data_IF_001518245091
#
_entry.id   IF_001518245091
#
_cell.length_a   1.000
_cell.length_b   1.000
_cell.length_c   1.000
_cell.angle_alpha   90.00
_cell.angle_beta   90.00
_cell.angle_gamma   90.00
#
_symmetry.space_group_name_H-M   'P 1'
#
loop_
_entity.id
_entity.type
_entity.pdbx_description
1 polymer ?
#
# COMPACT_ATOMS: atom_id res chain seq x y z
N UNK A 1 9.44 25.14 -20.73
CA UNK A 1 9.93 23.67 -19.71
C UNK A 1 10.66 22.79 -20.46
N UNK A 2 11.84 21.99 -20.02
CA UNK A 2 12.08 21.23 -20.49
C UNK A 2 11.29 19.90 -20.45
N UNK A 3 11.20 19.09 -21.33
CA UNK A 3 10.46 18.05 -21.50
C UNK A 3 11.31 16.91 -20.68
N UNK A 4 10.29 16.00 -20.32
CA UNK A 4 10.81 14.68 -19.48
C UNK A 4 10.89 13.73 -20.47
N UNK A 5 12.04 12.83 -20.75
CA UNK A 5 11.64 11.91 -21.74
C UNK A 5 12.12 10.38 -21.09
N UNK A 6 12.42 10.35 -19.77
CA UNK A 6 12.56 8.77 -18.77
C UNK A 6 12.39 9.15 -17.71
N UNK A 7 11.06 8.00 -17.11
CA UNK A 7 11.03 8.04 -15.90
C UNK A 7 10.96 6.96 -15.55
N UNK A 8 11.43 6.16 -14.39
CA UNK A 8 11.48 5.02 -13.56
C UNK A 8 10.80 5.10 -12.41
N UNK A 9 9.35 4.23 -12.37
CA UNK A 9 8.27 3.56 -11.21
C UNK A 9 9.30 2.72 -10.60
N UNK A 10 9.05 2.58 -8.97
CA UNK A 10 9.55 1.64 -8.14
C UNK A 10 8.59 1.27 -7.12
N UNK A 11 8.22 0.08 -7.05
CA UNK A 11 7.37 -0.31 -5.84
C UNK A 11 7.21 -1.67 -6.28
N UNK A 12 5.84 -2.24 -5.78
CA UNK A 12 5.03 -2.76 -5.99
C UNK A 12 4.49 -3.09 -7.71
N UNK A 13 4.36 -4.15 -8.22
CA UNK A 13 3.32 -3.75 -10.16
C UNK A 13 2.59 -5.11 -10.25
N UNK A 14 2.05 -4.79 -10.70
CA UNK A 14 0.74 -5.92 -11.36
C UNK A 14 1.55 -7.11 -12.37
N UNK A 15 1.86 -8.60 -11.84
CA UNK A 15 0.17 -9.37 -11.58
C UNK A 15 0.63 -9.57 -9.86
N UNK A 16 1.25 -9.12 -8.64
CA UNK A 16 0.83 -9.13 -7.45
C UNK A 16 -0.02 -8.31 -7.11
N UNK A 17 -1.04 -9.46 -6.38
CA UNK A 17 -2.26 -8.48 -5.95
C UNK A 17 -2.26 -7.84 -4.40
N UNK A 18 -2.04 -6.84 -4.69
CA UNK A 18 -2.16 -5.70 -3.74
C UNK A 18 -2.81 -4.38 -4.12
N UNK A 19 -2.72 -3.75 -2.86
CA UNK A 19 -3.05 -1.87 -3.83
C UNK A 19 -2.36 -1.44 -4.11
N UNK A 20 -0.91 -1.35 -3.50
CA UNK A 20 0.52 -0.84 -4.02
C UNK A 20 0.73 -0.98 -5.52
N UNK A 21 0.38 -2.33 -6.15
CA UNK A 21 0.92 -2.60 -7.08
C UNK A 21 -0.29 -1.72 -8.49
N UNK A 22 -1.65 -2.22 -7.68
CA UNK A 22 -2.43 -1.39 -8.91
C UNK A 22 -2.19 -0.19 -8.71
N UNK A 23 -2.00 0.69 -7.69
CA UNK A 23 -1.56 1.98 -7.52
C UNK A 23 -0.34 2.30 -8.99
N UNK A 24 0.68 1.68 -8.31
CA UNK A 24 1.56 1.92 -9.34
C UNK A 24 1.68 1.30 -10.64
N UNK A 25 0.95 0.42 -11.09
CA UNK A 25 0.61 -0.12 -12.43
C UNK A 25 -0.50 1.26 -13.12
N UNK A 26 -1.29 1.95 -12.29
CA UNK A 26 -2.33 2.54 -13.09
C UNK A 26 -1.67 3.98 -13.27
N UNK A 27 -0.95 4.57 -12.16
CA UNK A 27 -0.19 5.90 -12.41
C UNK A 27 1.21 5.85 -13.54
N UNK A 28 1.51 4.50 -13.94
CA UNK A 28 2.55 4.45 -14.41
C UNK A 28 1.91 3.94 -16.26
N UNK A 29 0.81 3.91 -16.38
CA UNK A 29 -0.23 3.73 -17.66
C UNK A 29 -0.59 4.84 -17.77
N UNK A 30 -1.13 5.60 -17.10
CA UNK A 30 -1.59 7.04 -16.87
C UNK A 30 -0.75 8.16 -18.00
N UNK A 31 1.08 7.98 -16.67
CA UNK A 31 1.42 8.98 -17.50
C UNK A 31 1.81 8.28 -18.65
N UNK A 32 2.58 7.20 -19.15
CA UNK A 32 2.44 6.95 -20.39
C UNK A 32 1.59 7.68 -21.31
N UNK A 33 -0.18 7.43 -21.22
CA UNK A 33 -0.58 7.22 -21.91
C UNK A 33 -0.86 8.88 -22.46
N UNK A 34 -0.64 9.92 -21.20
CA UNK A 34 -0.60 11.39 -21.12
C UNK A 34 0.49 12.13 -21.91
N UNK A 35 1.71 11.35 -21.48
CA UNK A 35 2.60 11.81 -22.28
C UNK A 35 3.63 10.14 -22.98
N UNK A 36 3.28 10.64 -24.05
CA UNK A 36 3.83 9.20 -24.76
C UNK A 36 4.87 9.11 -25.56
N UNK A 37 6.03 10.96 -25.50
CA UNK A 37 7.25 10.73 -25.78
C UNK A 37 8.33 10.67 -24.51
N UNK A 38 7.41 10.10 -23.18
CA UNK A 38 8.44 9.90 -22.17
C UNK A 38 8.40 8.78 -21.59
N UNK A 39 9.34 7.55 -22.01
CA UNK A 39 9.45 6.35 -21.56
C UNK A 39 8.87 6.08 -20.28
N UNK A 40 7.95 5.07 -19.82
CA UNK A 40 7.81 4.90 -18.40
C UNK A 40 8.55 3.54 -18.30
N UNK A 41 9.48 3.23 -17.18
CA UNK A 41 9.83 2.05 -17.08
C UNK A 41 9.96 1.56 -15.45
N UNK A 42 9.22 0.75 -14.97
CA UNK A 42 9.38 0.10 -14.15
C UNK A 42 10.31 -1.17 -13.12
N UNK A 43 10.42 -1.23 -12.10
CA UNK A 43 11.52 -1.17 -11.16
C UNK A 43 10.49 -2.33 -9.85
N UNK A 44 10.21 -3.49 -10.58
CA UNK A 44 9.28 -4.30 -9.80
C UNK A 44 9.98 -4.58 -8.29
N UNK A 45 9.06 -4.55 -7.30
CA UNK A 45 9.45 -5.19 -5.65
C UNK A 45 8.57 -6.61 -5.92
N UNK A 46 9.73 -7.49 -5.72
CA UNK A 46 8.99 -9.33 -5.41
C UNK A 46 9.22 -9.83 -4.23
N UNK A 47 8.18 -10.09 -3.54
CA UNK A 47 8.55 -11.23 -2.35
C UNK A 47 8.13 -12.18 -2.15
N UNK A 48 8.64 -12.96 -3.50
CA UNK A 48 8.90 -14.46 -3.57
C UNK A 48 9.92 -14.31 -4.97
N UNK A 49 10.79 -15.43 -4.31
CA UNK A 49 12.16 -15.91 -5.41
C UNK A 49 11.56 -15.92 -7.08
N UNK A 50 10.94 -16.59 -7.22
CA UNK A 50 10.00 -16.89 -8.59
C UNK A 50 9.95 -15.74 -9.22
N UNK A 51 9.59 -14.75 -8.80
CA UNK A 51 9.38 -13.05 -9.46
C UNK A 51 7.54 -13.23 -9.65
N UNK A 52 7.20 -12.45 -10.61
CA UNK A 52 6.08 -12.64 -11.20
C UNK A 52 6.03 -12.45 -12.69
N UNK A 53 4.98 -13.13 -13.05
CA UNK A 53 4.95 -13.33 -14.89
C UNK A 53 4.41 -11.67 -15.41
N UNK A 54 5.72 -10.81 -15.37
CA UNK A 54 5.31 -9.59 -15.84
C UNK A 54 5.79 -9.28 -17.36
N UNK A 55 4.30 -8.75 -17.35
CA UNK A 55 3.87 -7.84 -18.78
C UNK A 55 5.12 -6.47 -19.06
N UNK A 56 4.79 -6.09 -20.30
CA UNK A 56 5.78 -4.37 -20.31
C UNK A 56 5.74 -4.31 -19.70
N UNK A 57 7.17 -3.21 -19.70
CA UNK A 57 7.38 -2.05 -19.18
C UNK A 57 8.60 -2.58 -17.81
N UNK A 58 8.37 -3.56 -17.92
CA UNK A 58 9.39 -3.71 -16.43
C UNK A 58 10.65 -3.89 -17.11
N UNK A 59 11.96 -3.32 -16.73
CA UNK A 59 12.85 -3.20 -16.67
C UNK A 59 13.78 -4.20 -15.89
N UNK A 60 13.79 -4.37 -14.77
CA UNK A 60 14.51 -5.12 -13.76
C UNK A 60 13.36 -5.14 -12.23
N UNK A 61 13.99 -6.33 -11.66
CA UNK A 61 13.37 -6.86 -10.56
C UNK A 61 14.19 -6.50 -9.25
N UNK A 62 13.48 -6.60 -8.41
CA UNK A 62 14.25 -6.05 -6.69
C UNK A 62 13.40 -7.02 -6.01
N UNK A 63 14.15 -7.77 -5.59
CA UNK A 63 14.28 -8.89 -4.69
C UNK A 63 14.15 -8.23 -3.54
N UNK A 64 12.85 -8.19 -2.07
CA UNK A 64 12.57 -7.60 -1.35
C UNK A 64 14.20 -8.10 -0.20
N UNK A 65 13.89 -8.85 -0.08
CA UNK A 65 15.06 -9.97 0.54
C UNK A 65 16.31 -9.63 0.56
N UNK A 66 16.68 -9.34 -0.42
CA UNK A 66 18.26 -8.94 -1.53
C UNK A 66 18.64 -7.48 -0.98
N UNK A 67 19.35 -6.90 0.00
CA UNK A 67 19.67 -5.58 0.10
C UNK A 67 20.53 -5.29 -1.08
N UNK A 68 21.75 -6.73 -2.19
CA UNK A 68 22.32 -6.49 -3.00
C UNK A 68 21.36 -6.04 -4.32
N UNK A 69 20.23 -6.38 -4.53
CA UNK A 69 18.96 -6.60 -5.58
C UNK A 69 18.90 -4.69 -6.14
N UNK A 70 18.68 -4.22 -4.58
CA UNK A 70 18.49 -2.31 -4.75
C UNK A 70 19.93 -1.80 -5.15
N UNK A 71 21.15 -1.88 -4.88
CA UNK A 71 22.32 -1.76 -5.25
C UNK A 71 22.00 -1.94 -7.12
N UNK A 72 22.04 -3.18 -7.13
CA UNK A 72 22.46 -3.60 -8.82
C UNK A 72 21.23 -2.45 -9.67
N UNK A 73 19.56 -2.48 -8.95
CA UNK A 73 19.30 -1.41 -9.57
C UNK A 73 19.38 0.36 -9.64
N UNK A 74 19.87 0.56 -8.87
CA UNK A 74 20.91 2.17 -8.56
C UNK A 74 21.61 1.96 -9.98
N UNK A 75 22.73 0.95 -9.61
CA UNK A 75 23.19 1.29 -11.21
C UNK A 75 22.50 0.91 -12.31
N UNK A 76 21.42 0.02 -12.46
CA UNK A 76 21.01 0.10 -13.52
C UNK A 76 20.13 1.80 -13.91
N UNK A 77 19.66 2.26 -13.20
CA UNK A 77 19.21 3.57 -13.51
C UNK A 77 20.24 4.33 -13.63
N UNK A 78 21.24 4.48 -13.22
CA UNK A 78 22.31 5.22 -13.29
C UNK A 78 22.62 5.27 -15.16
N UNK A 79 23.19 4.02 -15.61
CA UNK A 79 23.65 3.79 -16.96
C UNK A 79 22.62 4.15 -17.71
N UNK A 80 20.92 3.69 -17.56
CA UNK A 80 19.81 4.39 -18.65
C UNK A 80 19.38 5.05 -18.44
N UNK A 81 20.04 6.41 -18.64
CA UNK A 81 19.44 7.73 -19.07
C UNK A 81 17.87 8.38 -17.93
N UNK A 82 17.47 7.62 -16.97
CA UNK A 82 16.44 7.81 -16.23
C UNK A 82 16.64 9.17 -15.18
N UNK A 83 15.49 9.84 -16.03
CA UNK A 83 15.82 11.77 -15.84
C UNK A 83 14.78 11.84 -14.14
N UNK A 84 14.09 10.84 -13.58
CA UNK A 84 13.24 11.15 -12.48
C UNK A 84 12.87 9.34 -12.14
N UNK A 85 13.27 9.04 -11.15
CA UNK A 85 12.53 8.10 -10.04
C UNK A 85 11.41 8.56 -9.54
N UNK A 86 10.12 8.11 -9.71
CA UNK A 86 9.31 7.91 -8.97
C UNK A 86 8.48 7.00 -8.02
N UNK A 87 9.15 6.84 -6.52
CA UNK A 87 9.05 5.81 -5.61
C UNK A 87 7.38 5.54 -5.20
N UNK A 88 6.83 4.24 -5.02
CA UNK A 88 5.75 4.11 -4.16
C UNK A 88 6.10 3.76 -3.03
N UNK A 89 6.14 4.36 -1.90
CA UNK A 89 6.07 4.16 -0.39
C UNK A 89 5.23 3.80 0.12
N UNK A 90 5.20 2.50 0.98
CA UNK A 90 4.43 1.64 2.09
C UNK A 90 5.51 1.07 2.72
N UNK A 91 5.63 0.91 4.16
CA UNK A 91 6.43 0.36 5.36
C UNK A 91 7.00 -1.05 5.17
N UNK A 92 5.74 -1.99 4.39
CA UNK A 92 5.84 -3.56 3.93
C UNK A 92 5.87 -3.97 2.71
N UNK A 93 6.70 -3.46 1.95
CA UNK A 93 7.04 -3.43 0.65
C UNK A 93 8.86 -3.88 -0.14
N UNK A 94 9.71 -3.36 0.96
CA UNK A 94 10.84 -2.91 0.30
C UNK A 94 12.11 -3.80 1.43
N UNK A 95 11.45 -4.66 2.35
CA UNK A 95 12.10 -5.68 2.76
C UNK A 95 12.82 -5.08 3.65
N UNK A 96 13.57 -5.68 4.91
CA UNK A 96 14.52 -5.01 6.12
C UNK A 96 13.37 -4.16 7.07
N UNK A 97 13.89 -4.24 8.07
CA UNK A 97 12.62 -3.25 9.87
C UNK A 97 11.99 -1.91 8.30
N UNK A 98 10.90 -1.88 8.36
CA UNK A 98 10.15 -0.80 7.58
C UNK A 98 10.47 -0.28 6.59
N UNK A 99 11.03 -1.29 5.45
CA UNK A 99 11.45 -0.97 4.27
C UNK A 99 12.90 -0.39 3.90
N UNK A 100 13.51 -0.54 5.28
CA UNK A 100 14.81 0.06 4.93
C UNK A 100 15.80 -0.20 3.66
N UNK A 101 15.39 -1.55 3.02
CA UNK A 101 16.47 -2.02 1.99
C UNK A 101 16.34 -0.65 0.24
N UNK A 102 15.32 -0.09 0.67
CA UNK A 102 14.70 0.70 0.00
C UNK A 102 15.70 1.74 -0.46
N UNK A 103 16.31 2.15 1.01
CA UNK A 103 17.31 3.28 1.17
C UNK A 103 18.93 2.74 0.47
N UNK A 104 18.67 2.10 0.03
CA UNK A 104 20.47 1.22 -0.29
C UNK A 104 20.07 2.20 -2.16
N UNK A 105 19.17 2.26 -2.42
CA UNK A 105 18.77 2.04 -4.04
C UNK A 105 18.57 3.77 -3.51
N UNK A 106 17.98 4.62 -3.25
CA UNK A 106 17.64 5.99 -2.68
C UNK A 106 19.20 6.81 -2.62
N UNK A 107 20.12 6.34 -2.12
CA UNK A 107 21.25 6.56 -1.80
C UNK A 107 22.11 6.89 -3.10
N UNK A 108 22.48 5.75 -3.72
CA UNK A 108 22.90 5.41 -4.68
C UNK A 108 22.51 5.91 -6.14
N UNK A 109 21.09 6.06 -6.08
CA UNK A 109 20.72 7.12 -7.34
C UNK A 109 21.03 8.33 -7.73
N UNK A 110 21.57 8.75 -8.78
CA UNK A 110 21.79 10.19 -9.51
C UNK A 110 20.68 11.16 -10.09
N UNK A 111 19.58 10.41 -10.39
CA UNK A 111 18.48 11.38 -10.92
C UNK A 111 17.80 11.74 -9.65
N UNK A 112 16.96 12.79 -9.39
CA UNK A 112 16.24 13.74 -8.63
C UNK A 112 14.73 12.06 -8.24
N UNK A 113 14.99 12.05 -6.52
CA UNK A 113 13.52 10.65 -6.29
C UNK A 113 12.52 11.88 -6.22
N UNK A 114 11.13 11.02 -6.73
CA UNK A 114 9.86 11.69 -6.64
C UNK A 114 9.02 10.68 -5.50
N UNK A 115 8.93 10.35 -4.12
CA UNK A 115 8.28 9.56 -3.21
C UNK A 115 7.28 9.86 -3.07
N UNK A 116 5.83 9.10 -3.06
CA UNK A 116 4.57 8.85 -2.90
C UNK A 116 4.19 7.96 -2.03
N UNK A 117 4.04 8.93 -0.79
CA UNK A 117 3.63 7.92 0.77
C UNK A 117 1.85 7.25 0.81
N UNK A 118 2.16 6.22 1.02
CA UNK A 118 0.80 5.36 0.84
C UNK A 118 0.26 5.13 2.70
N UNK A 119 1.63 5.58 3.50
CA UNK A 119 0.93 5.67 4.62
C UNK A 119 2.12 6.63 5.41
N UNK A 120 1.56 7.81 6.51
CA UNK A 120 2.37 8.59 7.18
C UNK A 120 1.97 8.06 8.44
N UNK A 121 2.41 7.98 9.25
CA UNK A 121 1.93 7.73 10.47
C UNK A 121 2.06 8.65 11.66
N UNK A 122 1.05 9.06 12.31
CA UNK A 122 1.58 10.06 13.79
C UNK A 122 2.29 9.53 14.46
N UNK A 123 2.50 8.43 14.67
CA UNK A 123 3.35 7.35 15.86
C UNK A 123 4.06 6.56 15.53
N UNK A 124 5.04 7.15 14.45
CA UNK A 124 6.16 6.03 14.20
C UNK A 124 6.23 5.00 15.01
N UNK A 125 7.15 3.78 15.06
CA UNK A 125 8.27 3.51 15.51
C UNK A 125 9.73 3.38 15.52
N UNK A 126 10.53 3.26 16.20
CA UNK A 126 11.90 3.89 15.38
C UNK A 126 12.81 3.14 14.55
N UNK A 127 11.93 2.24 13.51
CA UNK A 127 12.73 2.36 12.74
C UNK A 127 11.74 2.44 11.42
N UNK A 128 10.63 3.20 11.76
CA UNK A 128 9.52 3.82 10.74
C UNK A 128 10.16 4.93 10.83
N UNK A 129 10.64 5.53 12.10
CA UNK A 129 10.77 7.06 12.14
C UNK A 129 12.11 7.31 11.12
N UNK A 130 13.46 6.39 11.81
CA UNK A 130 14.22 6.32 10.70
C UNK A 130 14.26 6.15 9.42
N UNK A 131 13.59 5.27 8.71
CA UNK A 131 13.33 5.37 7.46
C UNK A 131 12.57 6.27 6.82
N UNK A 132 11.69 7.25 7.38
CA UNK A 132 11.13 8.34 6.86
C UNK A 132 12.10 9.59 7.00
N UNK A 133 12.63 9.61 8.12
CA UNK A 133 14.32 11.03 7.82
C UNK A 133 15.29 10.71 7.20
N UNK A 134 15.44 9.13 6.83
CA UNK A 134 16.31 8.40 5.28
C UNK A 134 15.42 9.11 4.09
N UNK A 135 14.50 8.94 3.81
CA UNK A 135 13.65 9.46 2.57
C UNK A 135 13.62 10.86 2.55
N UNK A 136 13.06 11.53 3.41
CA UNK A 136 13.63 13.32 3.77
C UNK A 136 14.37 13.91 3.32
N UNK A 137 15.68 12.66 3.63
CA UNK A 137 17.22 13.09 3.41
C UNK A 137 17.90 13.09 1.43
N UNK A 138 16.78 11.79 1.03
CA UNK A 138 17.19 11.73 -0.30
C UNK A 138 16.38 12.13 -1.32
N UNK A 139 14.54 12.20 -0.57
CA UNK A 139 13.57 12.58 -1.93
C UNK A 139 13.80 13.92 -1.90
N UNK A 140 13.44 14.41 -3.13
CA UNK A 140 13.80 15.98 -3.69
C UNK A 140 12.16 16.53 -3.59
N UNK A 141 11.07 15.29 -3.67
CA UNK A 141 9.72 15.56 -3.16
C UNK A 141 9.24 14.81 -2.81
N UNK A 142 8.11 15.21 -2.14
CA UNK A 142 7.02 13.83 -1.93
C UNK A 142 5.82 14.17 -2.18
N UNK A 143 5.14 13.28 -2.59
CA UNK A 143 3.59 13.34 -2.85
C UNK A 143 2.62 12.65 -1.67
N UNK A 144 1.77 13.07 -1.29
CA UNK A 144 0.46 12.87 -0.19
C UNK A 144 -0.46 12.97 -1.24
N UNK A 145 -1.59 12.18 -0.28
CA UNK A 145 -3.17 12.27 -1.05
C UNK A 145 -4.21 12.93 -0.23
N UNK A 146 -3.98 13.47 0.81
CA UNK A 146 -4.21 13.95 1.80
C UNK A 146 -3.95 14.97 2.84
N UNK A 147 -4.50 16.13 3.07
CA UNK A 147 -4.60 17.57 3.89
C UNK A 147 -3.42 16.97 5.32
N UNK A 148 -4.01 15.97 6.03
CA UNK A 148 -3.63 15.27 7.12
C UNK A 148 -2.36 14.82 6.56
N UNK A 149 -2.12 14.24 5.47
CA UNK A 149 -0.93 13.62 5.44
C UNK A 149 0.21 14.65 5.01
N UNK A 150 0.25 15.69 4.39
CA UNK A 150 0.78 16.89 4.25
C UNK A 150 0.85 17.74 5.79
N UNK A 151 0.58 17.63 6.68
CA UNK A 151 0.24 18.10 8.12
C UNK A 151 1.29 17.25 8.89
N UNK A 152 1.46 15.90 9.09
CA UNK A 152 1.86 15.06 9.54
C UNK A 152 3.20 14.93 9.00
N UNK A 153 3.71 15.09 7.82
CA UNK A 153 4.87 15.12 7.23
C UNK A 153 5.61 16.71 7.51
N UNK A 154 5.19 17.51 8.09
CA UNK A 154 5.78 18.81 8.36
C UNK A 154 5.51 18.71 10.28
N UNK A 155 4.74 18.27 10.54
CA UNK A 155 4.45 18.29 12.29
C UNK A 155 5.30 17.47 12.77
N UNK A 156 5.75 16.05 11.97
CA UNK A 156 6.07 14.62 12.98
C UNK A 156 7.42 14.43 11.73
N UNK A 157 7.76 15.04 10.84
CA UNK A 157 9.02 14.21 10.10
C UNK A 157 9.40 15.55 9.49
N UNK A 158 9.61 16.82 9.99
CA UNK A 158 10.03 18.35 9.74
C UNK A 158 10.56 18.01 8.17
N UNK A 159 9.02 17.55 7.31
CA UNK A 159 9.41 17.95 5.83
C UNK A 159 8.94 19.02 5.47
N UNK A 160 10.38 19.86 4.59
CA UNK A 160 9.88 21.05 4.55
C UNK A 160 8.68 21.57 3.57
N UNK A 161 7.61 22.58 3.59
CA UNK A 161 6.32 22.62 2.76
C UNK A 161 6.68 22.50 0.79
N UNK A 162 8.00 23.18 0.50
CA UNK A 162 8.17 22.87 -0.77
C UNK A 162 8.36 21.87 -1.43
N UNK A 163 8.61 20.92 -0.15
CA UNK A 163 9.02 19.57 -1.00
C UNK A 163 7.52 18.69 -1.14
N UNK A 164 6.35 19.02 -0.46
CA UNK A 164 5.30 18.26 -0.76
C UNK A 164 4.08 18.65 -1.59
N UNK A 165 4.27 18.03 -2.30
CA UNK A 165 2.55 17.86 -3.26
C UNK A 165 1.73 16.99 -2.79
N UNK A 166 0.44 17.99 -2.84
CA UNK A 166 -0.93 17.44 -2.90
C UNK A 166 -1.65 16.82 -3.97
N UNK A 167 -1.70 15.73 -4.26
CA UNK A 167 -1.86 14.87 -5.38
C UNK A 167 -3.08 14.42 -5.03
N UNK A 168 -4.41 13.97 -5.53
CA UNK A 168 -4.93 13.12 -5.18
C UNK A 168 -5.18 11.84 -5.42
N UNK A 169 -5.39 10.91 -4.81
CA UNK A 169 -5.62 9.55 -5.53
C UNK A 169 -6.01 9.35 -6.89
N UNK A 170 -5.48 8.69 -7.85
CA UNK A 170 -5.95 8.40 -9.67
C UNK A 170 -7.53 7.67 -9.05
N UNK A 171 -8.13 7.86 -9.79
CA UNK A 171 -9.23 7.18 -10.01
C UNK A 171 -9.74 6.76 -12.03
N UNK A 172 -10.57 6.01 -12.33
CA UNK A 172 -11.21 5.86 -13.17
C UNK A 172 -11.33 6.90 -13.90
N UNK A 173 -11.82 6.85 -15.39
CA UNK A 173 -12.32 8.07 -15.43
C UNK A 173 -14.04 7.32 -16.26
N UNK A 174 -14.98 7.32 -15.37
CA UNK A 174 -15.88 6.62 -15.44
C UNK A 174 -16.93 7.32 -15.85
N UNK A 175 -18.35 7.50 -16.15
CA UNK A 175 -19.45 8.31 -16.56
C UNK A 175 -19.94 8.84 -15.44
N UNK A 176 -20.66 9.16 -15.59
CA UNK A 176 -21.88 9.84 -14.52
C UNK A 176 -22.98 9.13 -14.51
N UNK A 177 -23.25 7.78 -14.54
CA UNK A 177 -24.38 7.12 -14.89
C UNK A 177 -25.32 6.48 -13.86
N UNK A 178 -26.47 6.33 -14.11
CA UNK A 178 -27.64 5.75 -12.80
C UNK A 178 -27.12 4.44 -12.45
N UNK A 179 -27.02 3.89 -11.54
CA UNK A 179 -26.65 2.69 -11.49
C UNK A 179 -27.23 1.52 -12.10
N UNK A 180 -28.74 1.63 -12.31
CA UNK A 180 -29.72 1.01 -12.95
C UNK A 180 -28.99 -0.06 -13.94
N UNK A 181 -28.22 0.66 -14.73
CA UNK A 181 -27.75 0.81 -16.22
C UNK A 181 -27.17 -0.63 -15.69
N UNK A 182 -26.33 -1.12 -15.11
CA UNK A 182 -25.24 -1.87 -14.63
C UNK A 182 -25.62 -3.28 -13.39
N UNK A 183 -26.96 -3.39 -13.21
CA UNK A 183 -27.67 -4.12 -12.28
C UNK A 183 -27.80 -5.11 -13.38
N UNK A 184 -28.27 -5.20 -14.21
CA UNK A 184 -28.76 -6.81 -15.24
C UNK A 184 -28.21 -7.90 -14.68
N UNK A 185 -26.51 -7.46 -15.07
CA UNK A 185 -24.98 -8.52 -14.99
C UNK A 185 -24.86 -9.04 -14.02
N UNK A 186 -25.38 -8.72 -12.84
CA UNK A 186 -24.95 -9.02 -11.18
C UNK A 186 -26.17 -10.03 -10.75
N UNK A 187 -27.61 -9.98 -11.48
CA UNK A 187 -29.37 -10.85 -10.98
C UNK A 187 -30.02 -9.94 -9.78
N UNK A 188 -29.60 -8.32 -9.65
CA UNK A 188 -29.76 -7.63 -8.42
C UNK A 188 -30.81 -6.94 -9.41
N UNK A 189 -31.23 -6.88 -10.44
CA UNK A 189 -32.25 -6.12 -10.60
C UNK A 189 -33.63 -5.80 -9.78
N UNK A 190 -33.92 -4.52 -9.72
CA UNK A 190 -34.81 -4.00 -8.86
C UNK A 190 -34.61 -3.82 -7.48
N UNK A 191 -33.24 -4.20 -7.02
CA UNK A 191 -32.51 -4.07 -5.63
C UNK A 191 -32.11 -2.97 -5.46
N UNK A 192 -31.43 -2.70 -4.22
CA UNK A 192 -31.20 -1.60 -3.84
C UNK A 192 -29.70 -2.05 -3.30
N UNK A 193 -28.61 -2.07 -3.93
CA UNK A 193 -26.98 -2.40 -3.77
C UNK A 193 -26.31 -1.66 -3.16
N UNK A 194 -25.35 -2.28 -1.62
CA UNK A 194 -25.05 -1.70 -1.02
C UNK A 194 -23.58 -2.82 -1.88
N UNK A 195 -22.23 -1.92 -1.57
CA UNK A 195 -21.14 -2.53 -1.95
C UNK A 195 -19.99 -1.99 -1.07
N UNK A 196 -19.54 -3.02 -0.84
CA UNK A 196 -18.06 -2.81 0.13
C UNK A 196 -16.63 -3.61 -1.15
N UNK A 197 -16.01 -3.12 -1.35
CA UNK A 197 -14.74 -4.04 -2.39
C UNK A 197 -13.32 -3.83 -1.75
N UNK A 198 -12.66 -4.82 -2.54
CA UNK A 198 -11.10 -4.90 -1.87
C UNK A 198 -10.67 -5.92 -1.60
N UNK A 199 -9.43 -6.16 -0.89
CA UNK A 199 -9.20 -7.23 -0.04
C UNK A 199 -10.13 -7.67 1.06
N UNK A 200 -10.10 -8.71 1.42
CA UNK A 200 -10.82 -8.81 2.89
C UNK A 200 -9.73 -8.96 3.99
N UNK A 201 -10.00 -8.30 5.11
CA UNK A 201 -9.38 -8.47 6.74
C UNK A 201 -10.14 -7.95 7.63
N UNK A 202 -9.96 -8.40 8.81
CA UNK A 202 -10.82 -7.52 9.84
C UNK A 202 -11.08 -6.13 10.10
N UNK A 203 -9.98 -5.38 9.80
CA UNK A 203 -9.99 -3.38 9.39
C UNK A 203 -10.56 -3.47 8.80
N UNK A 204 -11.52 -4.40 7.86
CA UNK A 204 -12.84 -4.14 6.68
C UNK A 204 -13.86 -3.33 7.44
N UNK A 205 -14.41 -4.18 8.73
CA UNK A 205 -15.09 -3.87 9.43
C UNK A 205 -16.58 -4.55 8.60
N UNK A 206 -16.49 -5.13 8.08
CA UNK A 206 -17.53 -6.10 6.88
C UNK A 206 -18.42 -6.14 7.84
N UNK A 207 -18.20 -6.93 9.01
CA UNK A 207 -19.40 -7.52 10.24
C UNK A 207 -20.06 -6.33 10.85
N UNK A 208 -20.02 -5.28 10.75
CA UNK A 208 -20.95 -4.12 11.21
C UNK A 208 -21.92 -3.71 9.89
N UNK A 209 -21.52 -3.80 9.25
CA UNK A 209 -22.65 -3.42 8.43
C UNK A 209 -23.49 -5.29 8.17
N UNK A 210 -23.41 -6.40 8.22
CA UNK A 210 -23.84 -7.55 8.15
C UNK A 210 -24.88 -6.97 9.32
N UNK A 211 -24.45 -6.79 10.28
CA UNK A 211 -25.08 -6.37 11.79
C UNK A 211 -25.63 -5.47 11.04
N UNK A 212 -25.98 -4.52 10.67
CA UNK A 212 -26.91 -3.48 10.06
C UNK A 212 -28.06 -3.69 8.98
N UNK A 213 -28.22 -4.76 8.71
CA UNK A 213 -28.46 -5.34 7.60
C UNK A 213 -30.49 -5.52 8.15
N UNK A 214 -30.25 -6.30 9.07
CA UNK A 214 -31.67 -6.81 9.94
C UNK A 214 -32.44 -5.33 10.08
N UNK A 215 -32.08 -4.61 10.43
CA UNK A 215 -32.33 -3.01 10.66
C UNK A 215 -32.96 -2.04 9.42
N UNK A 216 -31.69 -1.84 8.46
CA UNK A 216 -32.03 -1.83 7.07
C UNK A 216 -33.59 -2.26 6.38
N UNK A 217 -33.12 -3.51 6.33
CA UNK A 217 -34.07 -5.07 5.83
C UNK A 217 -36.14 -4.60 6.44
N UNK A 218 -35.87 -3.89 7.24
CA UNK A 218 -37.55 -3.59 7.91
C UNK A 218 -38.02 -2.74 7.26
N UNK A 219 -37.20 -1.56 6.65
CA UNK A 219 -37.88 -0.50 6.07
C UNK A 219 -37.55 -0.85 4.34
N UNK A 220 -36.23 -1.32 4.22
CA UNK A 220 -36.27 -1.40 2.52
C UNK A 220 -35.59 -2.83 2.27
N UNK A 221 -36.48 -4.45 2.14
CA UNK A 221 -36.40 -5.32 2.22
C UNK A 221 -35.85 -5.69 0.47
N UNK A 222 -35.51 -4.57 -0.29
CA UNK A 222 -35.08 -5.13 -1.58
C UNK A 222 -33.38 -4.67 -1.10
N UNK A 223 -32.90 -4.81 -0.35
CA UNK A 223 -31.70 -4.42 -0.22
C UNK A 223 -30.92 -5.52 -0.47
N UNK A 224 -29.90 -5.51 -0.95
CA UNK A 224 -28.80 -6.36 -0.61
C UNK A 224 -27.14 -5.77 -1.01
N UNK A 225 -26.47 -6.37 -0.04
CA UNK A 225 -24.95 -5.84 0.38
C UNK A 225 -23.78 -7.11 -0.36
N UNK A 226 -23.31 -6.29 -1.35
CA UNK A 226 -22.42 -7.08 -2.24
C UNK A 226 -20.95 -6.83 -1.84
N UNK A 227 -20.19 -7.94 -1.20
CA UNK A 227 -18.35 -8.01 -0.32
C UNK A 227 -18.02 -8.06 -1.70
N UNK A 228 -17.29 -7.49 -3.04
CA UNK A 228 -16.45 -8.04 -3.33
C UNK A 228 -14.75 -7.90 -3.35
N UNK A 229 -14.46 -8.95 -3.08
CA UNK A 229 -12.86 -9.22 -2.81
C UNK A 229 -12.34 -11.03 -2.79
N UNK A 230 -11.09 -10.68 -3.03
CA UNK A 230 -10.75 -11.95 -2.01
C UNK A 230 -10.11 -11.92 0.01
N UNK A 231 -9.85 -12.62 -0.05
CA UNK A 231 -9.18 -12.46 1.10
C UNK A 231 -7.75 -12.17 0.83
N UNK A 232 -7.23 -11.13 1.91
CA UNK A 232 -5.44 -10.71 1.91
C UNK A 232 -4.72 -11.81 1.87
N UNK A 233 -3.45 -12.13 0.66
CA UNK A 233 -3.06 -12.41 0.55
C UNK A 233 -2.34 -13.32 1.94
N UNK A 234 -1.64 -12.75 2.47
CA UNK A 234 -1.18 -12.77 4.35
C UNK A 234 -1.96 -13.53 5.01
N UNK A 235 -3.16 -13.15 4.98
CA UNK A 235 -4.43 -13.78 5.72
C UNK A 235 -4.56 -14.73 5.57
N UNK A 236 -4.23 -14.99 4.44
CA UNK A 236 -5.15 -16.72 3.62
C UNK A 236 -4.29 -16.96 3.92
N UNK A 237 -2.72 -17.03 4.17
CA UNK A 237 -1.70 -17.55 4.13
C UNK A 237 -1.70 -18.30 5.46
N UNK A 238 -1.61 -16.77 6.54
CA UNK A 238 -1.82 -17.57 8.32
C UNK A 238 -2.75 -17.92 8.83
N UNK A 239 -4.19 -18.00 8.12
CA UNK A 239 -5.34 -18.17 8.76
C UNK A 239 -6.70 -18.88 7.81
N UNK A 240 -5.82 -19.00 6.57
CA UNK A 240 -6.67 -19.11 5.65
C UNK A 240 -8.14 -18.57 5.58
N UNK A 241 -8.98 -19.10 5.04
CA UNK A 241 -10.09 -18.27 4.86
C UNK A 241 -11.58 -18.52 5.85
N UNK A 242 -10.54 -18.21 7.22
CA UNK A 242 -11.31 -18.39 8.42
C UNK A 242 -12.07 -16.46 8.57
N UNK A 243 -11.26 -15.45 8.54
CA UNK A 243 -12.34 -14.48 8.50
C UNK A 243 -13.59 -14.48 7.68
N UNK A 244 -13.68 -14.63 6.22
CA UNK A 244 -14.39 -14.67 4.94
C UNK A 244 -15.72 -15.84 6.11
N UNK A 245 -15.70 -17.20 6.58
CA UNK A 245 -16.60 -17.81 7.20
C UNK A 245 -17.22 -17.76 8.23
N UNK A 246 -16.39 -16.81 9.15
CA UNK A 246 -16.92 -15.83 9.94
C UNK A 246 -17.94 -14.68 9.81
N UNK A 247 -17.96 -14.28 8.76
CA UNK A 247 -19.23 -13.16 8.12
C UNK A 247 -19.99 -13.94 8.00
N UNK A 248 -19.92 -15.36 6.77
CA UNK A 248 -21.22 -15.68 6.35
C UNK A 248 -21.92 -16.61 7.48
N UNK A 249 -21.23 -17.32 8.60
CA UNK A 249 -22.15 -17.28 10.15
C UNK A 249 -22.93 -16.37 10.53
N UNK A 250 -22.05 -15.13 10.46
CA UNK A 250 -22.47 -13.76 10.85
C UNK A 250 -23.82 -14.09 10.29
N UNK A 251 -23.90 -13.68 8.81
CA UNK A 251 -25.38 -13.27 7.92
C UNK A 251 -26.01 -14.46 8.29
N UNK A 252 -26.09 -15.84 8.32
CA UNK A 252 -26.98 -16.68 9.04
C UNK A 252 -27.34 -16.26 10.47
N UNK A 253 -26.68 -16.53 11.29
CA UNK A 253 -27.05 -15.48 12.75
C UNK A 253 -27.90 -14.07 12.52
N UNK A 254 -27.91 -13.76 11.87
CA UNK A 254 -28.67 -12.74 12.10
C UNK A 254 -29.68 -12.43 10.93
N UNK A 255 -29.90 -13.69 10.45
CA UNK A 255 -31.47 -14.14 9.17
C UNK A 255 -31.03 -13.62 8.08
N UNK A 256 -29.56 -12.78 7.29
CA UNK A 256 -29.77 -12.05 6.49
C UNK A 256 -29.40 -12.35 5.52
N UNK A 257 -28.55 -14.36 4.77
CA UNK A 257 -28.23 -14.92 3.82
C UNK A 257 -28.79 -14.69 2.79
N UNK A 258 -29.88 -14.27 2.73
CA UNK A 258 -30.16 -13.84 1.36
C UNK A 258 -29.97 -12.65 0.79
N UNK A 259 -29.68 -12.04 1.56
CA UNK A 259 -29.05 -10.41 1.39
C UNK A 259 -27.63 -9.77 1.43
N UNK A 260 -26.97 -11.17 1.36
CA UNK A 260 -25.44 -11.02 2.22
C UNK A 260 -24.95 -11.94 0.22
N UNK A 261 -24.00 -11.00 -0.33
CA UNK A 261 -23.34 -11.95 -1.86
C UNK A 261 -21.36 -11.83 -1.50
N UNK A 262 -21.38 -12.62 -1.65
CA UNK A 262 -19.93 -12.55 -1.12
C UNK A 262 -19.07 -12.85 -3.12
N UNK A 263 -18.49 -12.43 -3.61
CA UNK A 263 -17.97 -12.47 -4.78
C UNK A 263 -16.37 -12.54 -4.34
N UNK A 264 -16.14 -13.45 -4.35
CA UNK A 264 -14.71 -13.96 -3.78
C UNK A 264 -13.42 -14.57 -4.49
N UNK A 265 -13.49 -12.81 -5.17
CA UNK A 265 -12.29 -13.19 -6.53
C UNK A 265 -11.78 -11.47 -6.61
N UNK A 266 -10.09 -11.98 -6.95
CA UNK A 266 -9.64 -10.35 -7.47
C UNK A 266 -10.32 -10.17 -8.98
N UNK A 267 -10.76 -9.01 -9.13
CA UNK A 267 -11.87 -8.68 -10.51
C UNK A 267 -10.66 -7.30 -11.11
N UNK A 268 -10.92 -7.69 -12.57
CA UNK A 268 -9.89 -6.46 -13.78
C UNK A 268 -10.74 -5.26 -13.11
N UNK A 269 -10.37 -4.38 -14.01
CA UNK A 269 -10.42 -2.60 -13.69
C UNK A 269 -11.63 -2.72 -14.11
N UNK A 270 -12.13 -2.93 -15.17
CA UNK A 270 -13.52 -3.36 -15.86
C UNK A 270 -14.51 -3.90 -15.42
N UNK A 271 -13.79 -4.98 -14.83
CA UNK A 271 -15.31 -5.40 -13.87
C UNK A 271 -15.36 -5.19 -12.21
N UNK A 272 -14.68 -4.52 -11.78
CA UNK A 272 -14.75 -3.10 -10.64
C UNK A 272 -15.20 -1.91 -11.10
N UNK A 273 -15.42 -1.36 -12.28
CA UNK A 273 -15.57 -0.34 -12.98
C UNK A 273 -17.34 -0.84 -13.38
N UNK A 274 -17.70 -1.48 -13.54
CA UNK A 274 -19.19 -2.13 -13.09
C UNK A 274 -20.03 -2.42 -12.18
N UNK A 275 -18.94 -3.18 -10.98
CA UNK A 275 -19.65 -3.36 -9.79
C UNK A 275 -20.23 -1.69 -9.11
N UNK A 276 -18.64 -0.60 -9.28
CA UNK A 276 -19.14 0.28 -8.73
C UNK A 276 -20.43 0.94 -9.15
N UNK A 277 -20.37 1.04 -10.93
CA UNK A 277 -21.68 0.94 -11.60
C UNK A 277 -22.92 0.71 -11.31
N UNK A 278 -22.94 -0.42 -10.93
CA UNK A 278 -23.97 -1.19 -9.93
C UNK A 278 -24.69 -0.63 -8.88
N UNK A 279 -23.61 -0.23 -8.14
CA UNK A 279 -23.63 0.21 -6.65
C UNK A 279 -24.31 1.36 -6.39
N UNK A 280 -25.68 1.55 -5.53
CA UNK A 280 -26.28 2.83 -5.36
C UNK A 280 -25.64 3.52 -3.78
N UNK A 281 -25.34 2.58 -2.45
CA UNK A 281 -24.30 3.26 -1.80
C UNK A 281 -23.18 2.27 -1.79
N UNK A 282 -21.86 2.63 -1.31
CA UNK A 282 -20.86 2.47 -1.21
C UNK A 282 -20.55 2.51 0.05
N UNK A 283 -19.92 1.51 1.48
CA UNK A 283 -20.11 1.69 2.15
C UNK A 283 -18.19 1.21 2.56
N UNK A 284 -17.75 1.62 3.40
CA UNK A 284 -16.77 1.54 3.91
C UNK A 284 -16.29 1.97 5.48
N UNK A 285 -16.58 0.40 6.31
CA UNK A 285 -16.65 0.96 8.03
C UNK A 285 -15.40 0.43 8.54
N UNK A 286 -14.08 0.95 7.78
CA UNK A 286 -13.05 1.09 8.54
C UNK A 286 -12.91 1.19 9.70
N UNK A 287 -11.58 0.04 10.57
CA UNK A 287 -11.27 0.33 11.70
C UNK A 287 -10.52 1.18 12.02
N UNK A 288 -9.46 1.33 11.15
CA UNK A 288 -8.21 1.93 11.44
C UNK A 288 -8.21 3.79 11.07
N UNK A 289 -8.66 4.27 12.55
CA UNK A 289 -8.66 5.75 11.97
C UNK A 289 -7.46 6.60 11.53
N UNK A 290 -5.92 5.95 11.49
CA UNK A 290 -4.82 6.37 11.39
C UNK A 290 -4.38 6.61 9.56
N UNK A 291 -6.11 5.84 9.00
CA UNK A 291 -5.46 5.53 7.53
C UNK A 291 -5.56 6.44 6.83
N UNK A 292 -4.31 7.15 6.11
CA UNK A 292 -4.52 8.69 4.73
C UNK A 292 -4.72 7.93 3.73
N UNK A 293 -5.19 6.85 2.99
CA UNK A 293 -5.50 7.02 1.46
C UNK A 293 -6.36 6.03 1.68
N UNK A 294 -7.24 5.75 0.98
CA UNK A 294 -7.87 4.54 0.45
C UNK A 294 -8.36 4.32 -0.54
N UNK A 295 -7.49 3.37 -1.86
CA UNK A 295 -7.86 3.74 -3.16
C UNK A 295 -9.60 3.06 -3.62
N UNK A 296 -10.05 2.07 -2.66
CA UNK A 296 -11.16 1.70 -2.72
C UNK A 296 -12.40 2.68 -2.53
N UNK A 297 -12.26 3.75 -1.63
CA UNK A 297 -13.00 5.02 -1.36
C UNK A 297 -12.98 5.74 -2.52
N UNK A 298 -11.36 6.18 -2.75
CA UNK A 298 -11.57 7.07 -3.95
C UNK A 298 -12.08 6.71 -5.07
N UNK A 299 -11.93 5.52 -5.41
CA UNK A 299 -13.01 4.63 -6.80
C UNK A 299 -13.76 5.24 -6.70
N UNK A 300 -14.72 4.54 -5.61
CA UNK A 300 -16.40 4.52 -5.29
C UNK A 300 -16.73 6.17 -5.19
N UNK A 301 -16.17 7.35 -4.70
CA UNK A 301 -16.26 8.36 -4.65
C UNK A 301 -15.95 9.10 -5.80
N UNK A 302 -15.02 9.09 -6.77
CA UNK A 302 -14.91 9.28 -7.78
C UNK A 302 -15.79 8.79 -8.75
N UNK A 303 -16.28 7.93 -8.71
CA UNK A 303 -17.18 7.53 -9.97
C UNK A 303 -18.55 7.80 -9.18
N UNK A 304 -18.79 8.90 -8.06
CA UNK A 304 -19.87 9.32 -7.68
C UNK A 304 -20.76 8.89 -7.19
N UNK A 305 -20.32 7.74 -6.62
CA UNK A 305 -21.77 6.99 -5.70
C UNK A 305 -21.62 7.83 -4.14
N UNK A 306 -23.22 7.26 -3.27
CA UNK A 306 -23.08 7.91 -1.97
C UNK A 306 -22.24 7.24 -1.73
N UNK A 307 -21.69 7.47 -0.17
CA UNK A 307 -20.56 7.21 0.55
C UNK A 307 -20.95 7.30 1.99
N UNK A 308 -20.91 6.30 2.78
CA UNK A 308 -20.98 5.97 4.24
C UNK A 308 -20.08 5.46 4.75
N UNK A 309 -19.04 6.36 5.83
CA UNK A 309 -17.75 6.00 6.07
C UNK A 309 -17.31 5.94 8.06
N UNK A 310 -16.70 5.07 8.60
CA UNK A 310 -16.02 5.58 9.76
C UNK A 310 -15.47 6.87 9.16
N UNK A 311 -15.12 7.36 10.26
CA UNK A 311 -14.30 8.93 10.20
C UNK A 311 -13.08 8.72 10.37
N UNK A 312 -12.27 7.74 9.48
CA UNK A 312 -11.04 7.56 9.46
C UNK A 312 -10.24 8.51 8.14
N UNK A 313 -9.11 8.89 9.19
CA UNK A 313 -8.45 10.46 8.27
C UNK A 313 -8.65 10.99 6.87
N UNK A 314 -8.30 9.99 5.78
CA UNK A 314 -9.04 10.23 4.33
C UNK A 314 -10.27 10.22 4.09
N UNK A 315 -11.36 9.81 4.62
CA UNK A 315 -12.51 9.29 5.12
C UNK A 315 -13.14 10.72 5.50
N UNK A 316 -12.54 11.57 6.47
CA UNK A 316 -13.08 12.78 6.64
C UNK A 316 -12.73 13.84 5.86
N UNK A 317 -11.63 13.73 5.11
CA UNK A 317 -11.48 14.70 4.75
C UNK A 317 -12.02 14.59 3.13
N UNK A 318 -12.37 13.50 2.44
CA UNK A 318 -13.09 13.26 0.85
C UNK A 318 -14.35 13.65 1.22
N UNK A 319 -15.32 12.89 2.02
CA UNK A 319 -16.81 12.94 2.89
C UNK A 319 -17.08 14.77 2.96
N UNK A 320 -16.17 15.54 3.40
CA UNK A 320 -16.64 16.75 3.88
C UNK A 320 -17.18 17.39 3.16
N UNK A 321 -17.98 18.47 3.65
CA UNK A 321 -18.89 19.31 2.90
C UNK A 321 -19.62 18.67 2.21
N UNK A 322 -20.89 17.67 2.89
CA UNK A 322 -21.64 16.79 2.61
C UNK A 322 -22.02 15.76 1.18
N UNK A 323 -20.20 15.40 1.47
CA UNK A 323 -19.71 14.56 0.13
C UNK A 323 -19.62 13.11 0.48
N UNK A 324 -20.27 12.59 1.98
CA UNK A 324 -20.62 11.40 2.39
C UNK A 324 -21.63 11.71 3.87
N UNK A 325 -21.77 10.31 3.95
CA UNK A 325 -22.23 10.16 5.69
C UNK A 325 -21.41 9.64 6.25
N UNK A 326 -20.51 10.51 7.60
CA UNK A 326 -19.46 9.69 8.42
C UNK A 326 -20.34 8.91 10.16
N UNK A 327 -20.16 7.81 10.16
CA UNK A 327 -20.62 6.98 11.29
C UNK A 327 -20.05 6.76 11.99
N UNK A 328 -19.87 6.53 13.62
CA UNK A 328 -18.99 5.74 14.46
C UNK A 328 -18.28 4.78 14.10
N UNK A 329 -17.03 4.67 14.79
CA UNK A 329 -16.78 3.29 14.54
C UNK A 329 -16.82 2.09 15.20
N UNK A 330 -17.29 0.82 14.73
CA UNK A 330 -18.15 -0.12 15.11
C UNK A 330 -19.64 -0.50 15.42
N UNK A 331 -19.84 0.76 15.07
CA UNK A 331 -21.67 1.16 14.86
C UNK A 331 -22.84 0.77 14.40
N UNK A 332 -23.04 -0.85 14.12
CA UNK A 332 -23.78 -1.18 13.24
C UNK A 332 -25.34 -0.23 13.13
N UNK A 333 -25.90 0.44 13.82
CA UNK A 333 -26.85 0.84 14.07
C UNK A 333 -26.54 2.32 13.61
N UNK A 334 -25.60 3.17 13.95
CA UNK A 334 -25.39 4.02 12.86
C UNK A 334 -25.37 3.94 11.21
N UNK A 335 -25.14 2.87 10.49
CA UNK A 335 -24.82 2.36 9.66
C UNK A 335 -26.03 2.01 8.87
N UNK A 336 -26.91 1.37 9.47
CA UNK A 336 -28.16 1.38 9.34
C UNK A 336 -28.97 2.67 9.30
N UNK A 337 -29.29 3.34 9.97
CA UNK A 337 -29.31 4.89 10.27
C UNK A 337 -29.03 5.91 8.91
N UNK A 338 -27.86 5.63 8.69
CA UNK A 338 -27.03 6.55 7.32
C UNK A 338 -27.53 5.51 6.04
N UNK A 339 -27.72 4.43 5.92
CA UNK A 339 -28.38 3.82 4.89
C UNK A 339 -29.68 4.15 4.24
N UNK A 340 -30.63 3.84 5.55
CA UNK A 340 -32.34 4.73 5.50
C UNK A 340 -32.51 5.53 5.24
N UNK A 341 -31.72 6.90 5.59
CA UNK A 341 -31.64 8.05 6.00
C UNK A 341 -31.09 8.35 3.99
N UNK A 342 -30.22 7.63 3.40
CA UNK A 342 -30.03 7.85 2.11
C UNK A 342 -31.28 7.35 1.35
N UNK A 343 -31.64 6.41 1.37
CA UNK A 343 -32.39 5.69 0.77
C UNK A 343 -33.93 6.27 0.35
N UNK A 344 -34.07 6.98 1.79
CA UNK A 344 -35.67 7.63 2.13
C UNK A 344 -35.64 8.96 1.69
N UNK A 345 -34.57 9.47 1.47
CA UNK A 345 -34.08 10.70 0.71
C UNK A 345 -33.51 10.97 -0.53
N UNK A 346 -34.26 10.53 -1.65
CA UNK A 346 -33.20 10.88 -3.27
C UNK A 346 -32.81 11.55 -3.12
N UNK A 347 -33.09 12.96 -3.12
CA UNK A 347 -32.68 14.26 -3.25
C UNK A 347 -31.59 14.69 -2.51
N UNK A 348 -31.34 14.33 -1.43
CA UNK A 348 -30.05 14.38 -0.56
C UNK A 348 -29.01 13.57 -1.14
N UNK A 349 -29.36 11.71 -1.60
CA UNK A 349 -28.32 11.35 -1.98
C UNK A 349 -28.15 11.33 -3.64
N UNK A 350 -28.74 12.15 -4.40
CA UNK A 350 -28.23 12.82 -5.29
C UNK A 350 -27.32 13.80 -5.60
N UNK A 351 -27.70 14.84 -4.40
CA UNK A 351 -26.86 15.77 -4.43
C UNK A 351 -25.62 15.77 -3.53
N UNK A 352 -25.68 14.42 -2.99
CA UNK A 352 -24.16 14.07 -2.63
C UNK A 352 -23.25 13.51 -3.88
N UNK A 353 -24.07 12.38 -4.51
CA UNK A 353 -23.37 11.88 -5.41
C UNK A 353 -22.95 13.34 -6.67
N UNK A 354 -23.53 14.07 -6.92
CA UNK A 354 -23.48 15.14 -7.48
C UNK A 354 -22.05 15.91 -7.22
N UNK A 355 -21.88 16.39 -5.68
CA UNK A 355 -20.88 16.50 -5.26
C UNK A 355 -19.65 15.73 -4.88
N UNK A 356 -19.74 14.62 -4.74
CA UNK A 356 -18.57 13.79 -5.05
C UNK A 356 -18.13 13.44 -6.78
N UNK A 357 -18.35 13.32 -7.56
CA UNK A 357 -18.64 13.46 -9.15
C UNK A 357 -17.85 14.71 -9.64
N UNK A 358 -18.23 15.61 -9.09
CA UNK A 358 -17.55 16.91 -9.70
C UNK A 358 -16.35 17.00 -8.97
N UNK A 359 -15.93 16.66 -7.98
CA UNK A 359 -14.62 16.60 -7.12
C UNK A 359 -13.59 15.41 -7.65
N UNK A 360 -14.29 14.65 -7.73
CA UNK A 360 -13.88 13.00 -8.72
C UNK A 360 -13.46 13.80 -9.66
N UNK A 361 -13.48 14.48 -10.51
CA UNK A 361 -13.01 14.63 -11.88
C UNK A 361 -11.74 15.06 -11.84
N UNK A 362 -11.27 15.86 -10.51
CA UNK A 362 -9.83 16.31 -10.28
C UNK A 362 -8.82 14.75 -10.09
N UNK A 363 -9.47 13.98 -9.99
CA UNK A 363 -9.11 12.67 -9.27
C UNK A 363 -8.65 11.95 -10.37
N UNK A 364 -9.32 12.24 -11.56
CA UNK A 364 -9.26 11.13 -12.69
C UNK A 364 -7.37 10.56 -13.04
N UNK A 365 -6.78 9.33 -13.26
CA UNK A 365 -5.89 9.47 -14.08
C UNK A 365 -5.02 9.98 -14.96
N UNK A 366 -6.17 10.73 -15.67
CA UNK A 366 -5.09 11.86 -16.91
C UNK A 366 -4.74 13.22 -16.25
N UNK A 367 -5.86 13.26 -14.98
CA UNK A 367 -5.38 14.93 -14.15
C UNK A 367 -4.36 14.56 -13.44
N UNK A 368 -4.38 13.47 -12.79
CA UNK A 368 -3.26 13.13 -11.39
C UNK A 368 -2.12 12.35 -12.56
N UNK A 369 -2.01 12.09 -13.49
CA UNK A 369 -0.83 12.18 -14.26
C UNK A 369 -0.08 13.06 -14.78
N UNK A 370 -0.82 14.35 -15.09
CA UNK A 370 -0.51 15.79 -15.08
C UNK A 370 0.37 16.61 -13.90
N UNK A 371 -0.52 16.18 -12.96
CA UNK A 371 0.29 16.74 -11.38
C UNK A 371 1.50 16.19 -11.25
N UNK A 372 1.52 14.27 -11.71
CA UNK A 372 2.63 13.88 -11.56
C UNK A 372 3.92 14.24 -11.92
N UNK A 373 3.73 15.00 -13.52
CA UNK A 373 4.35 15.25 -14.46
C UNK A 373 4.88 16.37 -13.93
N UNK A 374 4.40 17.32 -13.01
CA UNK A 374 4.40 18.88 -12.97
C UNK A 374 5.66 18.63 -11.79
N UNK A 375 5.24 17.49 -11.37
CA UNK A 375 6.43 17.10 -9.84
C UNK A 375 7.52 16.88 -10.10
N UNK A 376 7.49 16.08 -11.36
CA UNK A 376 8.98 14.96 -11.67
C UNK A 376 9.49 16.64 -11.86
N UNK A 377 9.11 17.10 -12.97
CA UNK A 377 9.63 18.18 -13.47
C UNK A 377 10.08 19.58 -12.29
N UNK A 378 9.27 19.38 -11.46
CA UNK A 378 9.89 20.59 -10.22
C UNK A 378 10.92 19.82 -9.51
N UNK A 379 10.81 18.71 -9.50
CA UNK A 379 12.47 17.60 -8.42
C UNK A 379 13.55 17.60 -9.44
N UNK A 380 13.31 17.98 -10.80
CA UNK A 380 14.39 18.15 -11.82
C UNK A 380 14.78 19.44 -11.73
N UNK A 381 14.20 20.56 -11.38
CA UNK A 381 14.45 21.59 -11.43
C UNK A 381 15.33 21.95 -10.15
N UNK A 382 15.24 21.33 -9.08
CA UNK A 382 15.84 21.48 -7.85
C UNK A 382 16.93 21.03 -7.79
N UNK A 383 17.15 19.57 -8.57
CA UNK A 383 18.59 18.95 -8.49
C UNK A 383 19.44 20.10 -9.37
N UNK A 384 18.93 20.47 -10.69
CA UNK A 384 20.18 21.63 -10.91
C UNK A 384 20.14 22.90 -10.19
N UNK A 385 20.02 23.23 -9.35
CA UNK A 385 19.74 24.43 -8.52
C UNK A 385 20.30 23.92 -6.92
N UNK A 386 20.38 22.49 -6.17
CA UNK A 386 21.25 21.98 -5.76
C UNK A 386 21.74 20.56 -5.78
N UNK A 387 23.03 20.15 -6.82
CA UNK A 387 23.03 19.20 -7.03
C UNK A 387 23.01 17.83 -6.17
N UNK A 388 22.86 16.72 -6.00
CA UNK A 388 23.07 15.93 -4.78
C UNK A 388 24.96 15.55 -4.92
N UNK A 389 25.84 15.48 -4.26
CA UNK A 389 26.60 15.70 -3.93
C UNK A 389 27.33 14.43 -5.07
N UNK A 390 27.93 14.88 -6.07
CA UNK A 390 28.28 13.98 -7.43
C UNK A 390 29.39 12.81 -6.81
N UNK A 391 28.65 11.66 -6.39
CA UNK A 391 29.68 10.64 -6.20
C UNK A 391 31.40 10.98 -6.50
N UNK A 392 31.73 11.19 -5.31
CA UNK A 392 33.43 10.57 -5.20
C UNK A 392 33.56 9.46 -5.22
N UNK A 393 34.31 8.90 -6.76
CA UNK A 393 34.43 7.58 -7.22
C UNK A 393 35.01 6.61 -6.10
N UNK A 394 33.61 6.26 -5.47
CA UNK A 394 34.14 5.11 -4.26
C UNK A 394 35.48 3.87 -4.69
N UNK A 395 36.63 3.97 -4.31
CA UNK A 395 37.62 3.32 -4.62
C UNK A 395 37.22 1.90 -3.95
N UNK A 396 37.87 0.65 -4.18
CA UNK A 396 37.54 -0.49 -3.32
C UNK A 396 37.65 -0.33 -1.86
N UNK A 397 39.02 0.88 -1.34
CA UNK A 397 39.30 1.45 -0.31
C UNK A 397 37.58 2.29 0.78
N UNK A 398 36.46 2.77 -0.03
CA UNK A 398 35.55 3.35 -0.13
C UNK A 398 33.96 2.45 -0.12
N UNK A 399 33.87 0.79 -0.17
CA UNK A 399 33.37 0.33 -0.28
C UNK A 399 33.25 0.09 1.00
N UNK A 400 32.44 0.44 1.68
CA UNK A 400 31.54 -0.68 3.14
C UNK A 400 32.23 -1.70 3.07
N UNK A 401 33.04 -2.14 3.86
CA UNK A 401 33.85 -3.78 4.50
C UNK A 401 32.04 -4.73 4.88
N UNK A 402 31.78 -5.23 3.65
CA UNK A 402 30.70 -6.42 4.06
C UNK A 402 31.26 -7.17 4.90
N UNK A 403 30.44 -7.64 6.14
CA UNK A 403 30.66 -8.77 6.83
C UNK A 403 30.21 -10.04 5.94
N UNK A 404 31.35 -11.08 5.83
CA UNK A 404 30.51 -12.23 5.57
C UNK A 404 28.60 -12.76 6.24
N UNK A 405 28.10 -13.37 4.70
CA UNK A 405 27.01 -13.93 5.68
C UNK A 405 27.28 -14.87 6.66
N UNK A 406 26.19 -14.86 7.46
CA UNK A 406 26.44 -14.83 9.28
C UNK A 406 26.27 -17.02 8.87
N UNK A 407 27.62 -17.72 9.19
CA UNK A 407 27.66 -19.15 8.45
C UNK A 407 27.26 -19.60 9.80
N UNK A 408 26.54 -20.23 10.00
CA UNK A 408 25.85 -21.02 11.45
C UNK A 408 26.12 -22.39 11.42
N UNK A 409 26.91 -23.32 10.13
CA UNK A 409 27.40 -24.16 10.32
C UNK A 409 28.71 -24.96 11.00
N UNK A 410 29.11 -23.74 11.89
CA UNK A 410 30.34 -24.09 13.17
C UNK A 410 29.20 -24.23 13.99
N UNK A 411 28.24 -23.62 14.56
CA UNK A 411 26.75 -23.54 15.63
C UNK A 411 26.75 -24.78 15.79
N UNK A 412 26.24 -25.08 14.56
CA UNK A 412 25.41 -26.77 14.28
C UNK A 412 26.26 -28.03 14.81
N UNK A 413 27.37 -27.65 13.83
CA UNK A 413 28.25 -28.57 14.65
C UNK A 413 28.90 -29.17 15.83
N UNK A 414 29.56 -27.53 16.95
CA UNK A 414 29.27 -27.53 17.95
C UNK A 414 27.78 -28.22 19.07
N UNK A 415 26.74 -28.38 18.56
CA UNK A 415 25.56 -28.39 19.01
C UNK A 415 25.05 -29.93 19.03
N UNK A 416 24.84 -30.67 19.86
CA UNK A 416 23.84 -31.89 19.61
C UNK A 416 23.29 -31.82 20.32
N UNK A 417 22.09 -32.68 20.66
CA UNK A 417 20.56 -32.91 21.11
C UNK A 417 21.00 -32.40 22.88
N UNK A 418 21.45 -32.59 23.44
CA UNK A 418 21.98 -31.74 24.73
C UNK A 418 22.36 -30.43 25.29
N UNK A 419 23.13 -29.96 24.20
CA UNK A 419 23.50 -28.22 23.71
C UNK A 419 24.80 -28.14 23.23
N UNK A 420 25.64 -27.28 23.24
CA UNK A 420 26.79 -26.53 22.76
C UNK A 420 27.84 -26.95 23.57
N UNK A 421 28.96 -28.00 22.74
CA UNK A 421 30.04 -28.11 23.45
C UNK A 421 30.92 -26.88 23.77
N UNK A 422 31.54 -26.96 24.70
CA UNK A 422 32.22 -25.96 25.53
C UNK A 422 34.23 -25.40 24.78
N UNK A 423 34.22 -26.65 24.24
CA UNK A 423 35.87 -26.49 23.60
C UNK A 423 35.39 -26.54 22.27
N UNK A 424 36.14 -26.36 20.99
CA UNK A 424 36.69 -26.90 19.47
C UNK A 424 38.04 -26.93 19.55
N UNK A 425 38.69 -27.71 18.85
CA UNK A 425 39.68 -27.24 18.11
C UNK A 425 39.58 -27.25 16.75
N UNK A 426 40.01 -26.18 16.11
CA UNK A 426 39.83 -24.98 15.38
C UNK A 426 38.06 -25.16 14.70
N UNK A 427 37.46 -26.38 13.90
CA UNK A 427 36.19 -26.40 13.38
C UNK A 427 36.34 -27.59 14.27
N UNK A 428 36.33 -28.68 15.10
CA UNK A 428 36.36 -29.60 15.15
C UNK A 428 35.65 -29.59 17.04
N UNK A 429 34.73 -30.08 16.83
CA UNK A 429 34.33 -30.22 19.18
C UNK A 429 35.20 -30.89 19.39
N UNK A 430 35.23 -30.66 20.86
CA UNK A 430 36.06 -31.14 21.40
C UNK A 430 34.99 -32.17 22.38
N UNK A 431 34.84 -33.39 22.34
CA UNK A 431 33.75 -34.18 22.73
C UNK A 431 34.21 -34.38 24.52
N UNK A 432 35.69 -34.19 24.80
CA UNK A 432 36.08 -34.46 26.14
C UNK A 432 35.39 -33.44 26.98
N UNK A 433 35.39 -32.23 26.78
CA UNK A 433 35.05 -31.41 27.84
C UNK A 433 33.90 -31.15 27.64
N UNK A 434 32.86 -31.98 27.08
CA UNK A 434 31.42 -31.24 27.91
C UNK A 434 31.05 -30.51 27.38
N UNK A 435 29.68 -29.93 28.23
CA UNK A 435 28.92 -28.85 28.04
C UNK A 435 29.47 -27.77 29.48
N UNK A 436 29.18 -26.47 28.92
CA UNK A 436 29.10 -25.65 29.57
C UNK A 436 27.36 -24.93 30.24
N UNK A 437 27.40 -24.28 31.10
CA UNK A 437 26.00 -23.34 31.13
C UNK A 437 26.04 -22.70 30.55
N UNK A 438 27.26 -21.89 30.79
CA UNK A 438 26.88 -19.95 30.30
C UNK A 438 26.94 -20.44 28.52
N UNK A 439 28.08 -21.42 27.67
CA UNK A 439 28.05 -21.18 26.87
C UNK A 439 26.51 -21.70 26.16
N UNK A 440 25.88 -22.65 26.70
CA UNK A 440 24.80 -22.96 26.59
C UNK A 440 23.49 -21.63 26.67
N UNK A 441 23.53 -21.10 27.82
CA UNK A 441 22.98 -19.81 27.95
C UNK A 441 22.86 -18.74 26.71
N UNK A 442 24.33 -18.76 26.16
CA UNK A 442 24.79 -17.66 25.35
C UNK A 442 24.44 -18.44 24.18
N UNK A 443 24.52 -19.53 23.46
CA UNK A 443 23.92 -19.98 22.43
C UNK A 443 22.19 -19.75 22.41
N UNK A 444 21.24 -20.19 23.64
CA UNK A 444 20.13 -19.96 23.59
C UNK A 444 20.00 -18.41 23.09
N UNK A 445 20.33 -17.36 23.87
CA UNK A 445 20.06 -16.09 23.46
C UNK A 445 20.41 -15.69 22.37
N UNK A 446 21.72 -16.26 21.43
CA UNK A 446 22.24 -16.31 19.85
C UNK A 446 20.99 -16.60 19.55
N UNK A 447 20.15 -17.66 19.54
CA UNK A 447 18.75 -18.35 19.05
C UNK A 447 17.85 -17.35 18.70
N UNK A 448 17.89 -16.64 20.20
CA UNK A 448 16.85 -15.74 20.50
C UNK A 448 17.24 -14.28 19.54
N UNK A 449 17.94 -14.32 19.51
CA UNK A 449 18.48 -12.76 18.62
C UNK A 449 18.84 -13.16 16.88
N UNK A 450 18.81 -14.62 16.65
CA UNK A 450 19.26 -14.50 15.01
C UNK A 450 18.17 -14.12 14.09
N UNK A 451 16.65 -14.05 14.19
CA UNK A 451 15.40 -13.54 13.62
C UNK A 451 15.86 -11.90 14.13
N UNK A 452 16.65 -11.53 14.49
CA UNK A 452 16.81 -10.03 15.08
C UNK A 452 18.03 -9.46 14.53
N UNK A 453 18.90 -10.82 14.63
CA UNK A 453 20.48 -10.48 13.61
C UNK A 453 20.37 -10.49 12.67
N UNK A 454 19.90 -11.12 11.75
CA UNK A 454 19.48 -11.53 10.27
C UNK A 454 19.21 -10.13 10.12
N UNK A 455 18.01 -9.03 10.87
CA UNK A 455 17.19 -7.88 10.36
C UNK A 455 18.32 -6.86 11.06
N UNK A 456 19.59 -6.89 12.25
CA UNK A 456 20.12 -5.90 12.36
C UNK A 456 21.87 -5.55 11.52
N UNK A 457 21.74 -7.09 10.82
CA UNK A 457 23.44 -6.87 9.83
C UNK A 457 22.70 -6.33 8.89
N UNK A 458 21.19 -6.32 8.39
CA UNK A 458 20.69 -5.57 7.26
C UNK A 458 20.67 -3.99 7.55
N UNK A 459 19.93 -3.04 9.01
CA UNK A 459 20.15 -2.21 9.36
C UNK A 459 21.93 -1.52 9.73
N UNK A 460 23.00 -2.45 9.90
CA UNK A 460 23.86 -1.69 10.00
C UNK A 460 24.71 -1.63 8.57
N UNK A 461 24.18 -2.22 7.32
CA UNK A 461 24.62 -1.57 6.00
C UNK A 461 23.58 -0.58 5.12
N UNK A 462 22.62 -0.13 6.43
CA UNK A 462 21.80 1.19 5.79
C UNK A 462 22.58 2.15 6.94
N UNK A 463 22.78 2.15 7.95
CA UNK A 463 23.23 3.13 8.74
C UNK A 463 24.85 3.75 8.54
N UNK A 464 25.59 2.90 7.55
CA UNK A 464 27.10 3.04 6.98
C UNK A 464 27.06 3.74 5.29
#
# INVERSE_FOLDING_TARGET
MTTINRVAFVGDYMPRQCGIATFTTDICEAVAAAYPHCECIVGAVNDRPEGYDYSTRIRFEIDEKEIDSYRRAADFLNINNVEVVSVQHEFGIYGGPAGSHLLALLRDVHMPVVTTLHTVLREPNESQRFVMEQLNAFSNRFIVMAERGRGLLKEVYGVSPEKIDLIPHGVPDVQFIDPTFHKDQFGVEGKTMLLTFGLLSPNKGIEYVIEALPAILKEHPNVVYIVLGATHPNLLLREGESYRLKLERLAEDRGVTGNVIFYNRFVTLEELTDFIGAADIYVTPYLNEAQITSGTLAYAFGAGKAVISTPYLYAQELLAQERGILVPFRDSNAIAEGVTRLLSNPALMAGMRKRAWKLGREMIWPVVAGRYMESFQRARVRLTVSPRKAFAVRTLENRPYEFPPLKLDHLFRMTDNTGIFQHAIFNVPNYREGYCTDDNARAFILTLLLPEMTSRVAQRDVER
#
